data_IF_080925926487
#
_entry.id   IF_080925926487
#
_cell.length_a   1.000
_cell.length_b   1.000
_cell.length_c   1.000
_cell.angle_alpha   90.00
_cell.angle_beta   90.00
_cell.angle_gamma   90.00
#
_symmetry.space_group_name_H-M   'P 1'
#
loop_
_entity.id
_entity.type
_entity.pdbx_description
1 polymer ?
#
# COMPACT_ATOMS: atom_id res chain seq x y z
N UNK A 1 15.45 -1.62 12.02
CA UNK A 1 14.05 -2.16 12.09
C UNK A 1 13.27 -1.31 11.78
N UNK A 2 12.18 -1.69 10.55
CA UNK A 2 11.18 -0.98 10.30
C UNK A 2 9.97 -1.63 10.46
N UNK A 3 8.72 -0.28 10.82
CA UNK A 3 7.70 -0.70 10.61
C UNK A 3 6.79 -0.25 9.67
N UNK A 4 6.46 -1.50 8.47
CA UNK A 4 5.48 -1.22 7.54
C UNK A 4 4.46 -1.71 7.10
N UNK A 5 3.59 -0.67 6.46
CA UNK A 5 1.95 -0.76 6.43
C UNK A 5 1.31 -0.68 5.36
N UNK A 6 0.48 -0.99 5.13
CA UNK A 6 -0.55 -0.87 4.04
C UNK A 6 -1.78 -0.48 4.05
N UNK A 7 -2.54 0.38 3.80
CA UNK A 7 -4.04 0.99 3.95
C UNK A 7 -4.48 1.30 2.65
N UNK A 8 -6.03 0.28 2.19
CA UNK A 8 -6.68 1.25 1.40
C UNK A 8 -7.64 2.23 2.21
N UNK A 9 -7.80 3.15 1.61
CA UNK A 9 -8.59 4.45 2.37
C UNK A 9 -10.20 4.61 2.05
N UNK A 10 -10.16 3.49 0.77
CA UNK A 10 -11.48 3.96 0.31
C UNK A 10 -12.17 5.65 0.13
N UNK A 11 -11.13 5.88 -0.43
CA UNK A 11 -11.37 7.61 -0.71
C UNK A 11 -11.60 8.06 0.41
N UNK A 12 -10.77 7.76 1.65
CA UNK A 12 -11.49 8.28 3.12
C UNK A 12 -12.90 8.41 3.31
N UNK A 13 -13.80 7.59 2.96
CA UNK A 13 -15.23 7.45 2.74
C UNK A 13 -15.81 6.54 4.51
N UNK A 14 -15.33 5.65 4.51
CA UNK A 14 -15.64 4.28 5.37
C UNK A 14 -16.47 3.83 4.29
N UNK A 15 -17.24 2.71 5.03
CA UNK A 15 -18.04 1.92 4.04
C UNK A 15 -18.93 2.42 3.51
N UNK A 16 -19.32 3.55 4.23
CA UNK A 16 -20.89 4.24 4.22
C UNK A 16 -20.61 5.48 4.75
N UNK A 17 -20.72 6.43 4.10
CA UNK A 17 -20.45 7.86 4.55
C UNK A 17 -19.99 8.59 3.92
N UNK A 18 -20.19 10.09 5.08
CA UNK A 18 -19.52 11.24 4.59
C UNK A 18 -17.90 10.93 4.11
N UNK A 19 -17.25 11.74 2.96
CA UNK A 19 -15.81 11.97 3.01
C UNK A 19 -14.87 12.62 4.34
N UNK A 20 -14.27 11.89 4.89
CA UNK A 20 -13.77 12.58 6.52
C UNK A 20 -12.27 11.77 6.50
N UNK A 21 -11.21 12.38 5.94
CA UNK A 21 -9.77 12.30 5.58
C UNK A 21 -9.34 12.38 7.00
N UNK A 22 -9.79 13.29 7.92
CA UNK A 22 -9.14 12.92 9.33
C UNK A 22 -9.30 11.89 10.04
N UNK A 23 -10.18 10.96 9.90
CA UNK A 23 -10.51 9.41 10.64
C UNK A 23 -9.15 9.11 9.84
N UNK A 24 -9.02 8.63 8.65
CA UNK A 24 -7.97 8.08 8.02
C UNK A 24 -5.96 8.49 8.78
N UNK A 25 -6.07 9.74 8.60
CA UNK A 25 -5.09 9.97 9.53
C UNK A 25 -4.77 9.94 10.97
N UNK A 26 -5.83 10.14 11.80
CA UNK A 26 -5.82 9.62 12.82
C UNK A 26 -5.78 8.18 12.82
N UNK A 27 -5.79 7.54 12.13
CA UNK A 27 -5.61 5.75 12.22
C UNK A 27 -4.06 5.35 11.40
N UNK A 28 -3.57 6.38 10.95
CA UNK A 28 -2.30 6.11 10.56
C UNK A 28 -1.65 6.55 11.68
N UNK A 29 -1.90 8.11 11.95
CA UNK A 29 -0.52 8.35 13.31
C UNK A 29 -0.88 7.20 14.18
N UNK A 30 -2.02 6.41 14.86
CA UNK A 30 -2.14 5.72 15.96
C UNK A 30 -1.10 4.24 15.50
N UNK A 31 -1.20 3.78 14.29
CA UNK A 31 -0.38 3.00 13.76
C UNK A 31 0.95 3.04 13.92
N UNK A 32 1.40 4.61 13.73
CA UNK A 32 2.67 5.16 13.96
C UNK A 32 3.81 4.39 12.73
N UNK A 33 3.51 4.12 11.04
CA UNK A 33 4.59 3.29 10.52
C UNK A 33 5.51 4.44 10.34
N UNK A 34 7.10 3.32 9.95
CA UNK A 34 7.93 4.32 9.22
C UNK A 34 7.29 4.53 7.96
N UNK A 35 7.05 3.44 7.19
CA UNK A 35 6.54 3.80 5.69
C UNK A 35 5.41 2.61 5.64
N UNK A 36 4.21 3.53 4.95
CA UNK A 36 3.03 3.27 4.82
C UNK A 36 2.65 3.26 3.07
N UNK A 37 2.30 2.20 2.56
CA UNK A 37 1.99 1.99 1.41
C UNK A 37 -0.01 2.52 0.93
N UNK A 38 -0.65 3.54 0.72
CA UNK A 38 -1.82 3.90 0.77
C UNK A 38 -2.31 3.40 -0.97
N UNK A 39 -3.79 3.61 -0.70
CA UNK A 39 -4.46 2.52 -1.99
C UNK A 39 -5.84 3.54 -2.45
N UNK A 40 -6.21 4.28 -3.04
CA UNK A 40 -7.54 4.90 -3.35
C UNK A 40 -7.52 6.29 -2.84
N UNK A 41 -5.93 6.93 -2.85
CA UNK A 41 -5.43 8.28 -1.72
C UNK A 41 -6.35 9.45 -3.25
N UNK A 42 -7.01 9.36 -4.30
CA UNK A 42 -7.47 10.17 -5.24
C UNK A 42 -8.87 9.63 -5.44
N UNK A 43 -9.82 10.80 -5.97
CA UNK A 43 -10.60 9.96 -6.79
C UNK A 43 -10.16 9.73 -8.17
N UNK A 44 -11.67 8.47 -8.46
CA UNK A 44 -11.35 8.05 -9.65
C UNK A 44 -11.73 8.79 -11.23
N UNK A 45 -12.75 10.44 -10.87
CA UNK A 45 -13.22 10.96 -12.11
C UNK A 45 -13.04 12.30 -12.13
N UNK A 46 -13.03 12.60 -13.04
CA UNK A 46 -12.67 14.30 -13.63
C UNK A 46 -11.36 14.42 -13.55
N UNK A 47 -11.30 15.82 -12.67
CA UNK A 47 -9.85 16.23 -12.45
C UNK A 47 -8.75 15.50 -11.34
N UNK A 48 -9.62 13.96 -10.97
CA UNK A 48 -8.99 12.73 -9.90
C UNK A 48 -8.10 14.15 -8.83
N UNK A 49 -9.20 14.22 -8.09
CA UNK A 49 -8.48 15.48 -7.07
C UNK A 49 -7.83 14.06 -5.96
N UNK A 50 -7.08 14.78 -4.69
CA UNK A 50 -6.66 14.25 -3.27
C UNK A 50 -8.21 13.89 -3.04
N UNK A 51 -8.61 12.44 -2.66
CA UNK A 51 -8.95 12.30 -1.25
C UNK A 51 -8.87 12.34 0.19
N UNK A 52 -7.40 12.12 0.27
CA UNK A 52 -6.51 12.17 1.40
C UNK A 52 -5.61 13.91 0.96
N UNK A 53 -5.73 15.14 1.62
CA UNK A 53 -5.50 16.47 1.58
C UNK A 53 -3.66 16.01 2.12
N UNK A 54 -3.14 16.54 1.34
CA UNK A 54 -2.06 16.28 1.10
C UNK A 54 -1.05 17.16 2.18
N UNK A 55 -1.97 18.31 2.00
CA UNK A 55 -1.70 19.82 3.15
C UNK A 55 -1.47 19.17 4.86
N UNK A 56 -2.59 17.56 5.06
CA UNK A 56 -2.77 17.67 6.37
C UNK A 56 -2.07 16.22 6.83
N UNK A 57 -1.27 15.66 5.87
CA UNK A 57 -0.81 14.27 6.25
C UNK A 57 0.99 14.73 6.79
N UNK A 58 1.55 15.47 6.79
CA UNK A 58 2.77 16.08 7.80
C UNK A 58 2.26 16.19 9.23
N UNK A 59 1.69 17.26 9.46
CA UNK A 59 0.96 17.49 10.87
C UNK A 59 0.43 17.02 11.42
N UNK A 60 -0.66 15.64 11.01
CA UNK A 60 -1.56 14.79 11.78
C UNK A 60 -0.42 13.53 11.66
N UNK A 61 0.22 13.29 11.06
CA UNK A 61 1.11 11.89 10.90
C UNK A 61 2.38 12.01 11.36
N UNK A 62 3.37 13.13 10.92
CA UNK A 62 4.56 13.05 11.06
C UNK A 62 5.27 12.52 9.86
N UNK A 63 4.06 12.05 8.95
CA UNK A 63 5.30 11.53 7.65
C UNK A 63 5.29 12.29 6.47
N UNK A 64 5.53 11.82 5.85
CA UNK A 64 6.11 12.69 4.07
C UNK A 64 5.54 12.14 2.52
N UNK A 65 4.67 12.65 1.59
CA UNK A 65 4.65 11.81 0.72
C UNK A 65 5.79 11.56 0.33
N UNK A 66 6.06 10.42 -1.11
CA UNK A 66 7.08 9.89 -1.72
C UNK A 66 6.88 10.38 -3.01
N UNK A 67 7.98 11.31 -3.27
CA UNK A 67 7.79 12.19 -4.91
C UNK A 67 7.90 11.65 -5.94
N UNK A 68 6.86 11.35 -6.16
CA UNK A 68 6.00 10.77 -8.00
C UNK A 68 6.20 11.65 -8.65
N UNK A 69 7.11 11.46 -9.47
CA UNK A 69 7.39 12.34 -10.68
C UNK A 69 6.26 11.80 -11.63
N UNK A 70 5.51 12.45 -11.92
CA UNK A 70 3.76 12.49 -12.74
C UNK A 70 3.22 11.82 -12.48
N UNK A 71 2.08 12.04 -10.82
CA UNK A 71 1.00 11.78 -10.62
C UNK A 71 0.15 12.11 -11.55
N UNK A 72 -1.10 11.15 -11.36
CA UNK A 72 -2.58 11.08 -12.21
C UNK A 72 -2.83 11.99 -13.19
N UNK A 73 -3.06 13.22 -12.28
CA UNK A 73 -3.01 14.12 -12.60
C UNK A 73 -2.78 15.50 -11.25
N UNK A 74 -2.73 16.90 -12.01
CA UNK A 74 -2.06 18.14 -11.12
C UNK A 74 -2.80 18.33 -10.00
N UNK A 75 -3.61 17.57 -9.60
CA UNK A 75 -4.74 17.63 -8.09
C UNK A 75 -4.50 16.28 -7.92
N UNK A 76 -3.59 15.30 -7.96
CA UNK A 76 -3.75 13.73 -7.61
C UNK A 76 -2.45 14.13 -6.44
N UNK A 77 -2.61 12.85 -5.18
CA UNK A 77 -1.96 12.99 -4.35
C UNK A 77 -0.49 11.76 -5.09
N UNK A 78 -1.58 11.23 -5.90
CA UNK A 78 -0.62 9.69 -5.91
C UNK A 78 -0.88 9.43 -7.66
N UNK A 79 -0.46 8.12 -7.40
CA UNK A 79 -0.13 7.33 -9.08
C UNK A 79 -1.06 6.27 -9.51
N UNK A 80 -2.18 6.70 -10.16
CA UNK A 80 -3.22 5.53 -10.25
C UNK A 80 -4.11 5.26 -8.67
N UNK A 81 -4.33 6.56 -8.16
CA UNK A 81 -5.22 6.48 -6.69
C UNK A 81 -3.93 6.11 -5.24
N UNK A 82 -2.42 5.70 -5.57
CA UNK A 82 -1.56 4.82 -5.23
C UNK A 82 -0.51 6.15 -4.66
N UNK A 83 -0.23 6.13 -3.54
CA UNK A 83 0.81 6.83 -2.66
C UNK A 83 1.85 6.28 -1.90
N UNK A 84 3.08 6.21 -1.38
CA UNK A 84 3.73 6.17 -0.30
C UNK A 84 4.42 7.08 0.24
N UNK A 85 3.83 7.04 1.77
CA UNK A 85 4.32 8.27 3.04
C UNK A 85 5.37 7.27 3.76
N UNK A 86 6.08 8.26 4.21
CA UNK A 86 7.21 7.66 4.72
C UNK A 86 7.51 8.36 6.10
N UNK A 87 8.96 8.34 6.84
CA UNK A 87 9.29 9.19 7.57
C UNK A 87 10.30 10.07 6.84
N UNK A 88 10.07 11.57 7.13
CA UNK A 88 11.24 12.79 6.47
C UNK A 88 12.31 12.10 6.87
N UNK A 89 12.92 11.66 7.34
CA UNK A 89 14.40 10.93 7.40
C UNK A 89 14.83 9.95 6.28
N UNK A 90 13.80 9.51 5.74
CA UNK A 90 14.46 8.26 5.06
C UNK A 90 13.87 9.14 3.34
N UNK A 91 13.26 10.10 3.45
CA UNK A 91 12.47 10.43 2.30
C UNK A 91 14.41 11.44 1.30
N UNK A 92 14.98 11.60 2.04
CA UNK A 92 16.60 12.32 1.53
C UNK A 92 17.16 10.69 0.51
N UNK A 93 17.27 9.52 0.78
CA UNK A 93 17.83 8.58 0.59
C UNK A 93 16.94 7.77 -0.69
N UNK A 94 15.48 8.11 -0.52
CA UNK A 94 14.46 7.59 -1.41
C UNK A 94 14.40 8.34 -2.63
N UNK A 95 14.16 7.00 -3.54
CA UNK A 95 13.82 7.16 -5.01
C UNK A 95 12.47 6.81 -5.73
N UNK A 96 11.45 7.04 -6.21
CA UNK A 96 10.57 6.51 -6.73
C UNK A 96 10.36 6.53 -7.98
N UNK A 97 9.44 5.47 -8.09
CA UNK A 97 9.42 4.31 -9.83
C UNK A 97 7.99 3.84 -9.90
N UNK A 98 7.29 4.87 -11.11
CA UNK A 98 6.20 3.84 -11.33
C UNK A 98 6.18 2.70 -12.27
N UNK A 99 5.25 1.88 -11.76
CA UNK A 99 5.29 0.61 -12.36
C UNK A 99 4.27 0.11 -13.19
N UNK A 100 3.94 1.02 -14.29
CA UNK A 100 2.53 0.67 -14.88
C UNK A 100 2.01 -1.31 -15.35
N UNK A 101 0.90 -1.53 -14.99
CA UNK A 101 0.18 -2.88 -14.86
C UNK A 101 -0.52 -2.99 -16.11
N UNK A 102 -0.31 -4.07 -16.04
CA UNK A 102 -1.86 -4.50 -17.41
C UNK A 102 -2.87 -4.80 -16.96
N UNK A 103 -4.09 -5.03 -17.88
CA UNK A 103 -5.51 -4.62 -17.13
C UNK A 103 -6.14 -3.48 -18.05
N UNK A 104 -7.71 -4.19 -17.96
CA UNK A 104 -8.94 -3.54 -18.21
C UNK A 104 -8.71 -2.08 -17.67
N UNK A 105 -9.06 -1.96 -15.98
CA UNK A 105 -8.86 -1.39 -14.92
C UNK A 105 -7.12 -0.33 -15.18
N UNK A 106 -7.15 0.79 -14.78
CA UNK A 106 -5.81 1.43 -15.22
C UNK A 106 -5.13 1.41 -13.78
N UNK A 107 -3.97 0.32 -13.55
CA UNK A 107 -3.89 0.17 -11.92
C UNK A 107 -2.15 0.40 -12.47
N UNK A 108 -1.83 0.56 -11.63
CA UNK A 108 -0.23 0.61 -11.19
C UNK A 108 0.37 0.67 -9.92
N UNK A 109 1.98 0.08 -10.10
CA UNK A 109 2.49 0.29 -8.65
C UNK A 109 3.47 0.85 -8.26
N UNK A 110 3.98 1.57 -7.03
CA UNK A 110 4.68 2.43 -7.17
C UNK A 110 6.14 1.43 -6.08
N UNK A 111 7.19 2.10 -6.85
CA UNK A 111 8.47 1.14 -6.13
C UNK A 111 9.15 2.40 -5.46
N UNK A 112 9.15 2.36 -3.98
CA UNK A 112 10.29 2.99 -3.34
C UNK A 112 11.59 2.68 -2.73
N UNK A 113 12.44 3.13 -3.58
CA UNK A 113 13.50 2.38 -3.45
C UNK A 113 14.31 3.02 -2.67
N UNK A 114 14.68 2.25 -1.37
CA UNK A 114 15.98 2.70 -0.03
C UNK A 114 17.19 2.09 -0.32
N UNK A 115 18.13 2.70 -0.01
CA UNK A 115 19.79 1.74 0.13
C UNK A 115 19.52 0.70 0.99
N UNK A 116 19.37 -0.82 0.22
CA UNK A 116 19.12 -2.08 0.56
C UNK A 116 17.66 -2.71 0.45
N UNK A 117 16.87 -1.36 0.58
CA UNK A 117 15.00 -1.93 0.41
C UNK A 117 14.72 -1.50 -0.43
N UNK A 118 13.64 -2.14 -1.54
CA UNK A 118 12.67 -1.94 -2.13
C UNK A 118 11.37 -1.80 -1.92
N UNK A 119 10.55 -1.20 -1.46
CA UNK A 119 9.30 -1.12 -0.93
C UNK A 119 8.10 -1.07 -1.89
N UNK A 120 7.40 -2.24 -2.73
CA UNK A 120 6.81 -1.60 -3.65
C UNK A 120 4.89 -1.70 -2.85
N UNK A 121 4.57 -0.39 -3.37
CA UNK A 121 3.45 -0.52 -2.71
C UNK A 121 2.08 -0.95 -4.15
N UNK A 122 1.13 -1.56 -3.70
CA UNK A 122 0.32 -2.32 -5.24
C UNK A 122 -1.04 -2.15 -4.61
N UNK A 123 -1.63 -1.78 -5.49
CA UNK A 123 -3.40 -2.47 -5.55
C UNK A 123 -3.92 -2.73 -6.65
N UNK A 124 -3.96 -4.10 -6.51
CA UNK A 124 -4.60 -5.33 -7.91
C UNK A 124 -5.85 -4.96 -8.49
N UNK A 125 -6.03 -5.51 -9.52
CA UNK A 125 -7.11 -5.37 -10.04
C UNK A 125 -8.42 -6.47 -9.39
N UNK A 126 -9.76 -6.49 -10.04
CA UNK A 126 -10.56 -7.42 -9.44
C UNK A 126 -10.79 -8.24 -10.23
N UNK A 127 -10.18 -8.63 -11.63
CA UNK A 127 -10.44 -9.85 -12.19
C UNK A 127 -9.14 -10.43 -12.17
N UNK A 128 -9.28 -12.06 -11.64
CA UNK A 128 -8.23 -12.61 -11.50
C UNK A 128 -7.26 -12.56 -12.14
N UNK A 129 -7.38 -12.79 -14.02
CA UNK A 129 -6.69 -13.11 -14.81
C UNK A 129 -5.90 -11.85 -14.69
N UNK A 130 -6.37 -10.53 -14.58
CA UNK A 130 -5.47 -9.21 -14.61
C UNK A 130 -4.50 -9.19 -13.26
N UNK A 131 -5.13 -9.58 -12.23
CA UNK A 131 -3.91 -9.87 -11.13
C UNK A 131 -3.07 -10.33 -11.18
N UNK A 132 -2.81 -11.92 -12.22
CA UNK A 132 -1.95 -12.49 -12.58
C UNK A 132 -1.19 -12.26 -12.73
N UNK A 133 -1.97 -11.77 -14.13
CA UNK A 133 -0.93 -10.81 -15.18
C UNK A 133 -0.17 -9.21 -14.30
N UNK A 134 -0.77 -8.87 -13.48
CA UNK A 134 0.16 -7.24 -12.69
C UNK A 134 0.98 -8.02 -11.83
N UNK A 135 0.59 -9.51 -11.37
CA UNK A 135 1.51 -9.79 -10.53
C UNK A 135 2.92 -10.15 -10.89
N UNK A 136 2.99 -10.94 -12.03
CA UNK A 136 3.70 -11.46 -13.27
C UNK A 136 4.87 -10.51 -13.83
N UNK A 137 4.04 -9.22 -13.98
CA UNK A 137 4.62 -7.96 -14.18
C UNK A 137 5.01 -7.33 -13.20
N UNK A 138 5.15 -6.98 -12.33
CA UNK A 138 5.83 -6.65 -11.03
C UNK A 138 6.70 -7.75 -10.73
N UNK A 139 6.61 -8.60 -10.26
CA UNK A 139 7.63 -9.76 -10.03
C UNK A 139 8.96 -9.28 -11.02
N UNK A 140 8.50 -9.39 -12.08
CA UNK A 140 9.79 -9.04 -13.05
C UNK A 140 10.51 -7.79 -13.07
N UNK A 141 9.58 -6.59 -13.20
CA UNK A 141 10.27 -5.51 -12.72
C UNK A 141 11.02 -4.97 -11.43
N UNK A 142 10.62 -5.77 -10.49
CA UNK A 142 11.29 -6.02 -8.97
C UNK A 142 12.42 -6.76 -9.42
N UNK A 143 12.59 -7.79 -9.86
CA UNK A 143 14.12 -8.65 -10.16
C UNK A 143 14.67 -7.74 -11.12
N UNK A 144 14.52 -6.51 -11.50
CA UNK A 144 15.50 -5.38 -12.82
C UNK A 144 16.03 -4.21 -11.28
N UNK A 145 15.15 -4.08 -10.35
CA UNK A 145 15.50 -3.14 -10.23
C UNK A 145 15.85 -3.12 -8.52
N UNK A 146 15.67 -3.80 -7.83
CA UNK A 146 16.05 -4.39 -6.94
C UNK A 146 17.30 -5.48 -6.03
N UNK A 147 17.86 -5.06 -5.57
CA UNK A 147 19.17 -6.15 -5.44
C UNK A 147 18.94 -6.90 -4.59
N UNK A 148 18.27 -7.43 -3.68
CA UNK A 148 18.17 -8.23 -2.86
C UNK A 148 17.06 -8.22 -1.79
N UNK A 149 16.40 -7.02 -1.37
CA UNK A 149 15.66 -6.97 -0.08
C UNK A 149 14.28 -6.27 -0.98
N UNK A 150 13.84 -6.93 -0.95
CA UNK A 150 12.30 -6.46 -1.55
C UNK A 150 10.56 -6.89 -0.82
N UNK A 151 9.89 -5.97 -0.61
CA UNK A 151 9.04 -6.31 0.38
C UNK A 151 7.56 -5.19 -0.82
N UNK A 152 6.94 -6.28 -1.17
CA UNK A 152 5.56 -5.98 -2.19
C UNK A 152 4.26 -5.67 -1.08
N UNK A 153 3.57 -4.66 -1.03
CA UNK A 153 2.33 -4.63 0.11
C UNK A 153 1.38 -4.01 -0.21
N UNK A 154 0.39 -4.06 -0.13
CA UNK A 154 -1.19 -3.67 -0.95
C UNK A 154 -2.43 -4.24 -0.23
N UNK A 155 -3.52 -3.95 -1.29
CA UNK A 155 -4.62 -4.64 -1.40
C UNK A 155 -4.40 -5.36 -2.86
N UNK A 156 -4.09 -6.57 -2.48
CA UNK A 156 -3.57 -7.73 -3.46
C UNK A 156 -5.82 -8.40 -4.43
N UNK A 157 -6.37 -7.93 -3.87
CA UNK A 157 -8.11 -8.31 -4.53
C UNK A 157 -8.07 -9.39 -4.74
N UNK A 158 -7.65 -10.44 -3.84
CA UNK A 158 -7.32 -12.33 -3.90
C UNK A 158 -7.94 -12.52 -2.63
N UNK A 159 -9.09 -13.13 -2.97
CA UNK A 159 -9.89 -13.56 -2.07
C UNK A 159 -9.30 -15.26 -1.18
N UNK A 160 -8.66 -16.15 -2.33
CA UNK A 160 -8.01 -17.45 -1.89
C UNK A 160 -6.77 -17.17 -1.68
N UNK A 161 -6.29 -18.02 -0.47
CA UNK A 161 -4.51 -17.87 -0.14
C UNK A 161 -3.88 -19.54 -1.31
N UNK A 162 -4.60 -20.20 -1.77
CA UNK A 162 -4.15 -21.53 -2.52
C UNK A 162 -3.60 -21.25 -3.91
N UNK A 163 -4.21 -19.75 -4.13
CA UNK A 163 -4.32 -19.47 -5.94
C UNK A 163 -3.98 -18.34 -6.12
N UNK A 164 -3.49 -17.68 -7.26
CA UNK A 164 -3.62 -16.47 -7.80
C UNK A 164 -2.34 -16.01 -7.12
N UNK A 165 -1.56 -16.26 -6.56
CA UNK A 165 -0.13 -15.96 -5.98
C UNK A 165 1.19 -16.49 -6.85
N UNK A 166 0.83 -17.18 -7.70
CA UNK A 166 1.98 -18.22 -8.29
C UNK A 166 2.54 -17.33 -8.78
N UNK A 167 2.94 -16.15 -9.14
CA UNK A 167 4.23 -15.60 -9.41
C UNK A 167 4.93 -15.00 -8.32
N UNK A 168 4.50 -14.75 -7.09
CA UNK A 168 5.11 -14.91 -5.66
C UNK A 168 5.97 -15.93 -4.98
N UNK A 169 6.07 -16.72 -6.04
CA UNK A 169 6.47 -18.20 -5.57
C UNK A 169 8.28 -18.15 -4.62
N UNK A 170 8.83 -16.87 -5.36
CA UNK A 170 9.76 -16.81 -4.80
C UNK A 170 10.33 -15.61 -3.45
N UNK A 171 9.08 -15.29 -3.28
CA UNK A 171 8.47 -14.76 -1.87
C UNK A 171 7.88 -15.13 -0.43
N UNK A 172 8.28 -14.94 0.53
CA UNK A 172 7.39 -15.24 1.87
C UNK A 172 6.32 -14.44 1.58
N UNK A 173 5.03 -14.96 1.46
CA UNK A 173 3.52 -14.71 1.22
C UNK A 173 3.20 -14.60 2.72
N UNK A 174 2.77 -13.18 3.23
CA UNK A 174 1.96 -13.16 4.12
C UNK A 174 0.64 -12.62 4.08
N UNK A 175 -0.21 -13.34 4.71
CA UNK A 175 -1.36 -12.79 5.05
C UNK A 175 -1.84 -12.31 6.19
N UNK A 176 -1.38 -10.75 6.91
CA UNK A 176 -1.51 -10.91 8.58
C UNK A 176 -3.09 -11.17 9.54
N UNK A 177 -4.19 -10.96 8.25
CA UNK A 177 -5.34 -11.22 8.94
C UNK A 177 -6.42 -10.74 8.16
N UNK A 178 -7.65 -11.05 8.64
CA UNK A 178 -8.68 -10.73 8.07
C UNK A 178 -8.97 -9.01 8.02
N UNK A 179 -8.73 -8.47 7.34
CA UNK A 179 -8.43 -6.60 6.91
C UNK A 179 -10.11 -6.62 5.89
N UNK A 180 -10.92 -7.12 5.39
CA UNK A 180 -12.33 -6.93 4.74
C UNK A 180 -13.34 -7.73 4.88
N UNK A 181 -14.22 -6.92 5.19
CA UNK A 181 -14.90 -5.52 5.51
C UNK A 181 -14.10 -5.41 6.98
N UNK A 182 -13.85 -3.76 7.14
CA UNK A 182 -13.40 -3.31 8.36
C UNK A 182 -14.30 -3.60 9.63
N UNK A 183 -15.44 -2.75 9.10
CA UNK A 183 -16.47 -3.27 10.46
C UNK A 183 -16.93 -4.88 10.91
N UNK A 184 -16.76 -5.85 10.19
CA UNK A 184 -16.52 -7.09 10.46
C UNK A 184 -15.35 -7.84 9.71
N UNK A 185 -14.37 -8.00 9.85
CA UNK A 185 -13.30 -8.39 8.67
C UNK A 185 -13.58 -10.33 8.56
N UNK A 186 -13.55 -10.59 7.41
CA UNK A 186 -13.41 -12.22 7.05
C UNK A 186 -12.58 -12.54 6.22
N UNK A 187 -12.10 -11.32 5.30
CA UNK A 187 -11.25 -11.78 4.02
C UNK A 187 -9.75 -11.10 4.45
N UNK A 188 -8.55 -11.70 4.26
CA UNK A 188 -7.37 -10.98 3.42
C UNK A 188 -6.81 -10.94 2.63
N UNK A 189 -7.66 -9.30 2.38
CA UNK A 189 -7.49 -9.41 0.88
C UNK A 189 -6.07 -8.25 0.49
N UNK A 190 -5.82 -7.81 1.67
CA UNK A 190 -4.55 -7.21 2.26
C UNK A 190 -3.57 -8.14 2.64
N UNK A 191 -1.99 -7.94 1.67
CA UNK A 191 -0.99 -8.82 1.72
C UNK A 191 0.24 -8.18 1.58
N UNK A 192 1.56 -9.15 2.61
CA UNK A 192 2.37 -8.99 2.41
C UNK A 192 3.43 -10.10 1.50
N UNK A 193 4.35 -9.78 0.63
CA UNK A 193 5.17 -10.23 0.05
C UNK A 193 6.46 -10.46 0.24
N UNK A 194 7.65 -10.80 0.92
CA UNK A 194 8.83 -10.51 1.16
C UNK A 194 9.79 -11.62 0.54
N UNK A 195 11.16 -10.48 0.42
CA UNK A 195 12.64 -11.43 0.33
C UNK A 195 12.38 -12.36 1.29
N UNK A 196 12.89 -13.89 1.24
CA UNK A 196 13.15 -14.64 1.77
C UNK A 196 14.15 -14.72 3.24
N UNK A 197 15.25 -13.85 2.83
CA UNK A 197 16.03 -13.91 4.21
C UNK A 197 15.86 -12.00 4.43
N UNK A 198 14.85 -11.82 4.77
CA UNK A 198 14.26 -10.45 5.30
C UNK A 198 13.90 -11.21 6.72
N UNK A 199 14.25 -10.79 8.04
CA UNK A 199 13.64 -11.45 8.96
C UNK A 199 12.19 -10.37 9.48
N UNK A 200 11.21 -11.17 9.83
CA UNK A 200 10.08 -10.69 9.80
C UNK A 200 9.97 -10.88 11.40
N UNK A 201 9.65 -9.57 12.04
CA UNK A 201 9.56 -9.80 13.49
C UNK A 201 8.28 -9.48 14.59
N UNK A 202 7.14 -9.08 13.32
CA UNK A 202 6.03 -9.14 13.67
C UNK A 202 5.42 -8.89 12.43
N UNK A 203 3.84 -9.35 13.01
CA UNK A 203 2.85 -8.51 12.19
C UNK A 203 1.26 -8.60 12.33
N UNK A 204 0.29 -8.12 11.37
CA UNK A 204 -0.89 -8.07 12.22
C UNK A 204 -1.92 -6.91 11.40
N UNK A 205 -3.11 -7.00 12.05
CA UNK A 205 -4.12 -6.25 11.40
C UNK A 205 -4.63 -4.82 12.46
N UNK A 206 -4.51 -3.66 11.81
CA UNK A 206 -4.60 -2.57 12.91
C UNK A 206 -5.97 -2.70 12.76
N UNK A 207 -6.75 -2.81 14.26
CA UNK A 207 -7.94 -2.36 14.57
C UNK A 207 -8.25 -1.24 15.90
N UNK A 208 -7.53 -0.66 16.12
CA UNK A 208 -7.38 0.62 17.02
C UNK A 208 -8.18 1.54 16.65
N UNK A 209 -8.02 2.75 17.41
CA UNK A 209 -8.49 4.49 16.82
C UNK A 209 -10.06 4.24 16.44
N UNK A 210 -10.31 4.71 15.04
CA UNK A 210 -11.70 4.77 14.22
C UNK A 210 -11.25 3.95 13.54
N UNK A 211 -10.49 3.06 12.97
CA UNK A 211 -9.99 2.17 11.61
C UNK A 211 -11.43 1.17 11.04
N UNK A 212 -12.16 0.88 11.89
CA UNK A 212 -13.23 -0.12 11.60
C UNK A 212 -14.37 1.32 11.04
N UNK A 213 -14.40 2.65 11.12
CA UNK A 213 -15.38 3.68 10.63
C UNK A 213 -14.44 4.26 9.61
N UNK A 214 -13.19 4.61 9.63
CA UNK A 214 -12.06 5.08 8.48
C UNK A 214 -12.23 4.64 7.28
N UNK A 215 -12.33 3.56 7.07
CA UNK A 215 -12.12 2.56 5.42
C UNK A 215 -13.20 1.36 5.76
N UNK A 216 -13.75 0.51 4.35
CA UNK A 216 -13.78 -0.84 4.36
C UNK A 216 -12.50 -1.53 4.53
N UNK A 217 -11.54 -1.18 4.50
CA UNK A 217 -10.42 -2.11 4.69
C UNK A 217 -10.26 -1.61 6.17
N UNK A 218 -9.16 -2.42 7.02
CA UNK A 218 -8.41 -2.30 7.94
C UNK A 218 -6.66 -1.94 7.32
N UNK A 219 -5.81 -1.46 8.32
CA UNK A 219 -5.00 -1.56 7.41
C UNK A 219 -3.48 -3.05 8.13
N UNK A 220 -2.84 -3.47 7.46
CA UNK A 220 -2.34 -4.69 7.41
C UNK A 220 -0.50 -3.61 8.15
N UNK A 221 0.03 -4.18 8.80
CA UNK A 221 1.33 -3.80 9.51
C UNK A 221 2.05 -4.91 9.58
N UNK A 222 3.56 -5.11 9.17
CA UNK A 222 5.21 -5.92 9.49
C UNK A 222 5.82 -4.94 10.05
N UNK A 223 6.55 -5.81 11.44
CA UNK A 223 7.82 -4.80 11.23
C UNK A 223 8.98 -6.23 10.95
N UNK A 224 10.24 -5.51 10.28
CA UNK A 224 11.22 -6.41 9.13
C UNK A 224 12.20 -5.46 9.72
N UNK A 225 13.01 -6.68 10.00
CA UNK A 225 14.46 -6.15 9.98
C UNK A 225 15.56 -5.81 8.91
N UNK A 226 15.87 -5.30 8.23
CA UNK A 226 16.88 -5.46 7.13
C UNK A 226 18.15 -4.84 7.38
N UNK A 227 19.43 -5.22 6.52
CA UNK A 227 20.99 -4.97 6.88
C UNK A 227 20.79 -3.64 6.75
#
# INVERSE_FOLDING_TARGET
MLKIASYNLHKCRGMTGPHAPKRNLEVIAALAPDIIALQEVDFRLGARPEALPRGLIAEATGLVPADIVGTTSQNSLGWHGQTILMRPELAEAATVRRMPLPGIEPRGAIALRLPKLTIIGLHLGLARSSRRAQLARITAQASRIAEDNIVMLGDFNEWRDDRGLESLAGFRVIAPGPSYPAPMPRFALDRIAMSHHLELLGHGVFSGANAREASDHLPIWAEIRYP
#
